data_IF_550621211563
#
_entry.id   IF_550621211563
#
_cell.length_a   1.000
_cell.length_b   1.000
_cell.length_c   1.000
_cell.angle_alpha   90.00
_cell.angle_beta   90.00
_cell.angle_gamma   90.00
#
_symmetry.space_group_name_H-M   'P 1'
#
loop_
_entity.id
_entity.type
_entity.pdbx_description
1 polymer ?
#
# COMPACT_ATOMS: atom_id res chain seq x y z
N UNK A 1 -10.44 -25.60 -18.65
CA UNK A 1 -9.25 -25.32 -18.41
C UNK A 1 -9.25 -25.71 -16.55
N UNK A 2 -8.15 -27.13 -16.33
CA UNK A 2 -7.98 -27.62 -14.94
C UNK A 2 -7.27 -26.93 -14.43
N UNK A 3 -7.25 -26.37 -13.38
CA UNK A 3 -6.20 -25.87 -12.32
C UNK A 3 -5.36 -26.43 -12.21
N UNK A 4 -4.12 -24.99 -12.59
CA UNK A 4 -2.54 -25.90 -12.28
C UNK A 4 -2.22 -26.69 -11.50
N UNK A 5 -1.65 -27.84 -11.53
CA UNK A 5 -1.70 -28.75 -10.32
C UNK A 5 -0.75 -28.23 -9.44
N UNK A 6 -0.35 -28.50 -8.06
CA UNK A 6 0.49 -27.99 -6.78
C UNK A 6 1.90 -29.08 -7.03
N UNK A 7 2.88 -28.35 -7.11
CA UNK A 7 4.03 -29.88 -7.53
C UNK A 7 4.96 -29.62 -6.26
N UNK A 8 5.08 -30.87 -5.54
CA UNK A 8 5.32 -31.77 -4.92
C UNK A 8 7.16 -32.62 -4.64
N UNK A 9 7.80 -30.80 -4.63
CA UNK A 9 9.10 -31.19 -4.87
C UNK A 9 9.94 -29.78 -5.32
N UNK A 10 11.44 -29.47 -4.82
CA UNK A 10 12.24 -28.75 -5.60
C UNK A 10 12.33 -29.20 -6.56
N UNK A 11 12.36 -28.35 -7.96
CA UNK A 11 12.99 -29.17 -9.28
C UNK A 11 13.39 -27.65 -9.55
N UNK A 12 14.52 -27.80 -10.75
CA UNK A 12 15.40 -26.89 -11.27
C UNK A 12 14.63 -25.72 -11.39
N UNK A 13 12.87 -25.67 -12.26
CA UNK A 13 12.18 -24.84 -12.52
C UNK A 13 11.42 -24.02 -11.28
N UNK A 14 11.76 -24.71 -10.14
CA UNK A 14 10.58 -23.83 -8.65
C UNK A 14 12.10 -22.28 -8.84
N UNK A 15 13.54 -23.21 -8.78
CA UNK A 15 14.26 -21.60 -8.90
C UNK A 15 13.94 -20.68 -9.81
N UNK A 16 13.86 -21.01 -10.69
CA UNK A 16 13.68 -20.03 -12.11
C UNK A 16 12.76 -18.51 -11.69
N UNK A 17 11.82 -18.98 -10.88
CA UNK A 17 10.93 -17.85 -10.08
C UNK A 17 11.84 -17.30 -9.50
N UNK A 18 12.15 -17.91 -8.53
CA UNK A 18 13.22 -16.91 -7.43
C UNK A 18 14.58 -16.25 -7.69
N UNK A 19 15.27 -16.57 -8.95
CA UNK A 19 16.10 -15.90 -9.55
C UNK A 19 15.61 -14.39 -10.48
N UNK A 20 14.51 -14.96 -11.29
CA UNK A 20 13.97 -13.73 -11.62
C UNK A 20 13.91 -12.58 -10.80
N UNK A 21 12.87 -13.17 -9.66
CA UNK A 21 12.18 -11.94 -8.29
C UNK A 21 13.49 -11.47 -7.69
N UNK A 22 14.44 -12.06 -7.72
CA UNK A 22 15.56 -11.50 -6.95
C UNK A 22 16.12 -10.83 -7.60
N UNK A 23 16.73 -10.74 -9.16
CA UNK A 23 17.04 -9.85 -10.50
C UNK A 23 16.46 -9.00 -10.68
N UNK A 24 15.08 -8.90 -10.23
CA UNK A 24 14.05 -8.15 -10.17
C UNK A 24 13.71 -6.96 -9.64
N UNK A 25 14.16 -7.75 -8.44
CA UNK A 25 13.91 -7.06 -7.43
C UNK A 25 15.43 -5.60 -6.84
N UNK A 26 16.54 -6.72 -7.43
CA UNK A 26 17.70 -5.82 -7.16
C UNK A 26 18.03 -4.79 -8.66
N UNK A 27 17.92 -5.18 -9.54
CA UNK A 27 17.27 -3.82 -10.57
C UNK A 27 16.49 -2.53 -10.04
N UNK A 28 15.34 -3.01 -9.94
CA UNK A 28 14.60 -2.09 -9.15
C UNK A 28 14.64 -1.36 -8.42
N UNK A 29 15.62 -2.34 -7.00
CA UNK A 29 16.48 -0.81 -5.90
C UNK A 29 17.51 -0.39 -6.57
N UNK A 30 18.26 -0.89 -7.36
CA UNK A 30 19.51 0.32 -7.72
C UNK A 30 19.12 1.04 -8.75
N UNK A 31 18.17 0.85 -9.44
CA UNK A 31 17.99 2.00 -10.42
C UNK A 31 16.50 2.73 -9.75
N UNK A 32 15.57 2.03 -9.67
CA UNK A 32 14.21 3.02 -9.68
C UNK A 32 13.74 3.44 -8.35
N UNK A 33 14.25 2.65 -7.21
CA UNK A 33 14.04 3.42 -5.88
C UNK A 33 14.81 4.67 -5.33
N UNK A 34 15.97 4.93 -5.61
CA UNK A 34 16.65 6.15 -5.43
C UNK A 34 16.48 7.20 -6.35
N UNK A 35 15.78 7.11 -8.15
CA UNK A 35 15.30 7.98 -8.75
C UNK A 35 13.72 8.66 -8.17
N UNK A 36 12.92 7.60 -7.36
CA UNK A 36 11.81 7.87 -7.06
C UNK A 36 11.81 8.97 -5.73
N UNK A 37 12.44 8.79 -5.12
CA UNK A 37 13.30 9.46 -4.21
C UNK A 37 14.27 10.69 -4.52
N UNK A 38 14.23 11.18 -5.61
CA UNK A 38 15.20 12.37 -6.21
C UNK A 38 14.47 13.52 -5.66
N UNK A 39 14.55 14.73 -5.18
CA UNK A 39 14.01 15.76 -4.63
C UNK A 39 12.77 15.46 -3.99
N UNK A 40 13.06 14.65 -3.10
CA UNK A 40 12.84 14.89 -1.49
C UNK A 40 12.55 16.50 -0.78
N UNK A 41 11.44 16.31 -0.23
CA UNK A 41 11.19 18.13 0.18
C UNK A 41 10.79 18.34 1.01
N UNK A 42 11.07 19.35 2.34
CA UNK A 42 10.22 19.60 3.81
C UNK A 42 9.71 20.87 3.37
N UNK A 43 8.28 20.82 3.57
CA UNK A 43 7.61 21.84 3.63
C UNK A 43 7.48 22.50 5.52
N UNK A 44 7.92 24.33 5.40
CA UNK A 44 7.36 24.88 6.66
C UNK A 44 5.83 25.78 6.06
N UNK A 45 5.10 25.39 7.34
CA UNK A 45 3.70 26.49 7.44
C UNK A 45 4.44 28.00 7.94
N UNK A 46 4.63 29.07 7.16
CA UNK A 46 5.02 30.52 6.94
C UNK A 46 3.70 31.31 7.45
N UNK A 47 2.56 30.68 6.71
CA UNK A 47 0.97 31.61 7.43
C UNK A 47 0.06 30.67 6.64
N UNK A 48 -1.15 31.08 6.55
CA UNK A 48 -2.80 30.42 6.12
C UNK A 48 -2.25 29.55 4.91
N UNK A 49 -2.13 28.67 4.36
CA UNK A 49 -1.93 28.06 3.29
C UNK A 49 -0.81 28.41 2.13
N UNK A 50 0.85 28.98 2.76
CA UNK A 50 1.96 29.26 2.74
C UNK A 50 2.83 28.62 3.31
N UNK A 51 3.33 27.92 2.10
CA UNK A 51 4.82 27.07 2.47
C UNK A 51 6.57 27.51 2.08
N UNK A 52 7.61 27.48 3.07
CA UNK A 52 8.35 27.47 2.25
C UNK A 52 9.27 25.77 2.51
N UNK A 53 9.43 25.93 0.92
CA UNK A 53 9.98 24.21 0.83
C UNK A 53 11.70 24.31 0.58
N UNK A 54 11.87 23.67 1.86
CA UNK A 54 13.27 22.93 1.12
C UNK A 54 13.59 21.50 0.86
N UNK A 55 14.26 21.31 -0.02
CA UNK A 55 15.08 20.38 -1.11
C UNK A 55 16.05 19.17 0.33
N UNK A 56 15.62 17.92 0.49
CA UNK A 56 16.42 17.22 1.00
C UNK A 56 17.40 15.96 0.42
N UNK A 57 16.98 15.87 -0.85
CA UNK A 57 17.80 15.03 -1.94
C UNK A 57 17.65 15.93 -3.16
N UNK A 58 18.73 16.18 -3.66
CA UNK A 58 18.55 17.22 -4.95
C UNK A 58 19.28 16.27 -6.14
N UNK A 59 20.41 15.26 -5.73
CA UNK A 59 20.76 13.93 -6.34
C UNK A 59 20.56 12.48 -6.53
N UNK A 60 20.26 11.99 -7.36
CA UNK A 60 20.09 10.44 -7.25
C UNK A 60 21.31 10.09 -5.89
N UNK A 61 22.30 10.35 -5.68
CA UNK A 61 23.61 9.92 -4.92
C UNK A 61 23.11 10.65 -3.76
N UNK A 62 22.37 11.47 -3.17
CA UNK A 62 22.41 11.91 -2.03
C UNK A 62 20.51 10.73 -1.36
N UNK A 63 20.07 10.60 -2.66
CA UNK A 63 18.89 9.48 -1.91
C UNK A 63 19.66 8.08 -1.82
N UNK A 64 21.05 7.75 -2.61
CA UNK A 64 21.73 6.59 -2.07
C UNK A 64 21.84 6.81 -0.93
N UNK A 65 22.57 7.46 -0.47
CA UNK A 65 23.37 8.08 0.73
C UNK A 65 22.22 7.82 1.81
N UNK A 66 21.11 8.22 1.63
CA UNK A 66 20.15 8.37 2.62
C UNK A 66 19.77 7.10 2.95
N UNK A 67 19.11 5.82 1.88
CA UNK A 67 19.32 4.60 1.97
C UNK A 67 20.25 4.26 2.55
N UNK A 68 21.29 4.28 2.08
CA UNK A 68 22.80 3.63 3.18
C UNK A 68 22.68 3.62 4.38
N UNK A 69 21.77 4.68 4.82
CA UNK A 69 22.16 5.38 6.34
C UNK A 69 21.73 4.27 7.49
N UNK A 70 22.62 3.64 8.76
CA UNK A 70 21.73 3.08 9.60
C UNK A 70 20.85 2.83 10.11
N UNK A 71 19.63 3.56 9.78
CA UNK A 71 18.13 3.86 10.42
C UNK A 71 16.97 3.57 9.20
N UNK A 72 17.74 3.03 7.64
CA UNK A 72 17.46 2.88 6.81
C UNK A 72 17.04 0.91 6.77
N UNK A 73 18.05 0.63 7.04
CA UNK A 73 18.47 -0.93 6.86
C UNK A 73 17.01 -2.07 7.37
N UNK A 74 16.42 -1.63 8.07
CA UNK A 74 15.01 -2.22 8.43
C UNK A 74 14.67 -2.37 7.35
N UNK A 75 13.69 -0.98 7.13
CA UNK A 75 12.63 -0.76 6.47
C UNK A 75 13.00 -1.04 4.54
N UNK A 76 14.40 -0.98 4.60
CA UNK A 76 15.24 -1.55 3.28
C UNK A 76 14.97 -3.19 3.21
N UNK A 77 15.29 -4.18 4.08
CA UNK A 77 15.07 -5.29 4.00
C UNK A 77 13.20 -5.52 4.42
N UNK A 78 12.58 -5.22 4.74
CA UNK A 78 11.07 -5.34 4.90
C UNK A 78 10.40 -5.11 3.32
N UNK A 79 10.96 -3.87 2.81
CA UNK A 79 10.17 -3.60 1.47
C UNK A 79 11.32 -4.45 0.36
N UNK A 80 12.10 -5.30 0.18
CA UNK A 80 13.01 -5.94 -0.57
C UNK A 80 11.92 -7.54 -0.44
N UNK A 81 12.05 -7.79 0.90
CA UNK A 81 11.19 -9.20 1.09
C UNK A 81 9.95 -9.14 0.60
N UNK A 82 9.00 -8.34 1.33
CA UNK A 82 7.80 -7.69 0.38
C UNK A 82 7.91 -7.71 -1.40
N UNK A 83 8.61 -7.29 -1.65
CA UNK A 83 8.75 -7.04 -3.37
C UNK A 83 9.15 -8.29 -3.68
N UNK A 84 10.56 -9.38 -3.50
CA UNK A 84 10.58 -10.40 -3.94
C UNK A 84 9.60 -11.12 -3.64
N UNK A 85 8.81 -11.54 -2.59
CA UNK A 85 8.11 -12.48 -2.54
C UNK A 85 6.47 -12.22 -3.29
N UNK A 86 6.50 -10.99 -3.59
CA UNK A 86 5.24 -10.68 -4.65
C UNK A 86 5.87 -11.33 -6.21
N UNK A 87 7.25 -10.68 -6.26
CA UNK A 87 7.56 -11.33 -7.91
C UNK A 87 7.99 -12.80 -7.83
N UNK A 88 7.98 -13.08 -7.11
CA UNK A 88 8.00 -14.51 -7.05
C UNK A 88 6.15 -15.08 -7.26
N UNK A 89 5.74 -14.72 -6.81
CA UNK A 89 4.12 -15.07 -6.96
C UNK A 89 4.10 -14.61 -8.78
N UNK A 90 4.22 -13.57 -9.00
CA UNK A 90 4.32 -13.50 -10.13
C UNK A 90 4.97 -14.23 -10.94
N UNK A 91 6.19 -14.36 -11.21
CA UNK A 91 6.86 -15.32 -11.76
C UNK A 91 6.62 -16.56 -11.99
N UNK A 92 5.75 -17.18 -10.44
CA UNK A 92 5.13 -18.13 -10.74
C UNK A 92 4.17 -18.60 -11.56
N UNK A 93 3.28 -17.38 -11.32
CA UNK A 93 1.89 -17.02 -12.44
C UNK A 93 2.29 -17.30 -13.75
N UNK A 94 3.21 -16.53 -13.83
CA UNK A 94 3.43 -16.44 -15.55
C UNK A 94 4.12 -17.86 -16.23
N UNK A 95 5.31 -18.28 -15.12
CA UNK A 95 5.48 -20.07 -15.95
C UNK A 95 4.24 -20.59 -15.98
N UNK A 96 3.50 -20.95 -14.87
CA UNK A 96 2.35 -21.90 -15.39
C UNK A 96 1.56 -21.32 -16.14
N UNK A 97 1.40 -19.92 -16.58
CA UNK A 97 0.60 -19.79 -17.43
C UNK A 97 1.04 -19.62 -19.24
N UNK A 98 2.44 -19.69 -18.96
CA UNK A 98 2.91 -19.61 -20.48
C UNK A 98 3.57 -21.24 -20.68
N UNK A 99 2.93 -22.28 -19.88
CA UNK A 99 3.25 -23.60 -19.96
C UNK A 99 4.85 -23.63 -19.99
N UNK A 100 5.53 -23.15 -19.24
CA UNK A 100 7.54 -22.76 -18.99
C UNK A 100 7.29 -24.33 -17.40
N UNK A 101 6.42 -23.80 -16.70
CA UNK A 101 6.19 -25.43 -15.52
C UNK A 101 5.05 -26.10 -15.66
N UNK A 102 5.12 -27.48 -15.15
CA UNK A 102 3.93 -28.59 -14.95
C UNK A 102 2.98 -28.05 -13.65
N UNK A 103 3.14 -27.13 -13.34
CA UNK A 103 2.05 -26.74 -12.36
C UNK A 103 2.77 -25.47 -11.16
N UNK A 104 2.34 -24.85 -10.03
CA UNK A 104 2.49 -24.48 -9.17
C UNK A 104 3.42 -24.72 -8.01
N UNK A 105 4.75 -24.68 -7.75
CA UNK A 105 5.56 -25.03 -6.68
C UNK A 105 5.48 -24.59 -5.43
N UNK A 106 5.08 -26.03 -4.89
CA UNK A 106 5.08 -26.07 -3.53
C UNK A 106 5.98 -24.80 -2.17
N UNK A 107 7.40 -25.19 -2.34
CA UNK A 107 8.35 -24.50 -1.91
C UNK A 107 8.42 -22.75 -2.45
N UNK A 108 8.25 -22.66 -3.45
CA UNK A 108 8.17 -21.19 -4.17
C UNK A 108 7.04 -20.20 -3.30
N UNK A 109 6.20 -20.94 -3.55
CA UNK A 109 4.42 -20.25 -3.17
C UNK A 109 5.21 -20.18 -1.60
N UNK A 110 5.49 -21.09 -0.70
CA UNK A 110 6.05 -21.08 0.68
C UNK A 110 6.70 -19.73 0.88
N UNK A 111 7.94 -19.84 0.10
CA UNK A 111 9.22 -18.84 0.29
C UNK A 111 8.39 -17.52 0.15
N UNK A 112 7.82 -17.30 -1.03
CA UNK A 112 6.63 -16.00 -1.08
C UNK A 112 5.86 -15.56 -0.22
N UNK A 113 4.93 -15.81 0.46
CA UNK A 113 4.37 -16.07 1.42
C UNK A 113 4.60 -15.91 2.48
N UNK A 114 5.67 -16.51 2.86
CA UNK A 114 6.40 -16.28 4.17
C UNK A 114 7.65 -14.74 4.13
N UNK A 115 7.79 -14.34 2.45
CA UNK A 115 8.58 -13.07 2.53
C UNK A 115 7.19 -11.83 1.87
N UNK A 116 6.08 -12.13 2.21
CA UNK A 116 4.83 -11.25 2.32
C UNK A 116 4.32 -11.12 3.77
N UNK A 117 4.22 -12.15 4.61
CA UNK A 117 3.99 -12.54 6.03
C UNK A 117 4.68 -11.58 6.69
N UNK A 118 5.84 -12.09 6.72
CA UNK A 118 6.80 -11.54 7.77
C UNK A 118 7.17 -9.93 7.89
N UNK A 119 7.25 -8.87 6.45
CA UNK A 119 6.95 -7.81 6.23
C UNK A 119 5.77 -7.26 6.87
N UNK A 120 4.79 -7.50 6.42
CA UNK A 120 3.07 -7.25 6.52
C UNK A 120 2.99 -7.79 8.50
N UNK A 121 3.46 -8.41 8.89
CA UNK A 121 3.63 -8.54 10.82
C UNK A 121 4.03 -7.30 11.04
N UNK A 122 5.53 -6.73 10.47
CA UNK A 122 6.76 -5.84 10.80
C UNK A 122 5.96 -4.42 11.05
N UNK A 123 5.55 -4.58 9.35
CA UNK A 123 4.54 -3.41 9.14
C UNK A 123 3.78 -3.26 10.06
N UNK A 124 2.83 -3.97 10.72
CA UNK A 124 1.63 -3.90 11.80
C UNK A 124 1.82 -3.24 13.40
N UNK A 125 3.48 -3.67 13.68
CA UNK A 125 4.26 -3.51 14.90
C UNK A 125 4.39 -2.15 14.57
N UNK A 126 5.27 -1.78 13.69
CA UNK A 126 5.74 -0.59 13.29
C UNK A 126 4.90 0.68 13.58
N UNK A 127 3.46 0.38 12.77
CA UNK A 127 2.47 1.60 12.54
C UNK A 127 1.39 1.47 13.91
N UNK A 128 1.66 0.36 15.05
CA UNK A 128 0.73 0.40 16.17
C UNK A 128 2.28 1.14 17.07
N UNK A 129 2.77 1.23 16.74
CA UNK A 129 3.65 1.99 17.53
C UNK A 129 4.40 3.06 17.34
N UNK A 130 3.91 3.75 15.96
CA UNK A 130 3.83 5.51 15.55
C UNK A 130 2.81 5.74 16.19
N UNK A 131 1.34 4.91 16.38
CA UNK A 131 0.16 5.64 16.62
C UNK A 131 0.09 5.67 18.03
N UNK A 132 0.89 4.79 18.98
CA UNK A 132 0.65 5.27 20.63
C UNK A 132 1.87 5.40 21.13
N UNK A 133 3.01 5.49 20.94
CA UNK A 133 4.64 6.07 21.90
C UNK A 133 4.69 7.81 20.57
N UNK A 134 4.73 8.50 21.39
CA UNK A 134 4.79 9.76 21.41
C UNK A 134 6.13 10.28 20.78
N UNK A 135 6.15 11.25 19.44
CA UNK A 135 7.46 11.38 18.85
C UNK A 135 8.43 12.17 19.75
N UNK A 136 9.51 12.24 19.79
CA UNK A 136 10.65 13.15 20.70
C UNK A 136 10.41 14.58 20.33
N UNK A 137 10.58 15.12 21.13
CA UNK A 137 10.89 16.80 20.92
C UNK A 137 11.79 17.41 21.58
N UNK A 138 12.54 18.33 20.86
CA UNK A 138 13.65 18.94 20.83
C UNK A 138 15.14 18.79 22.08
N UNK A 139 14.76 17.89 22.34
CA UNK A 139 15.55 17.90 23.99
C UNK A 139 16.71 16.73 23.32
N UNK A 140 18.22 17.17 22.93
CA UNK A 140 19.22 16.19 22.25
C UNK A 140 19.53 14.90 22.95
N UNK A 141 19.37 15.29 24.24
CA UNK A 141 20.17 14.18 25.23
C UNK A 141 18.89 12.92 25.30
N UNK A 142 17.73 13.06 24.80
CA UNK A 142 17.21 12.21 24.67
C UNK A 142 16.85 11.33 23.30
N UNK A 143 18.02 11.83 22.40
CA UNK A 143 18.23 11.12 21.45
C UNK A 143 18.91 9.45 21.22
N UNK A 144 19.83 9.48 22.40
CA UNK A 144 20.87 8.85 22.40
C UNK A 144 20.49 7.11 23.19
N UNK A 145 19.96 7.44 24.68
CA UNK A 145 19.29 6.44 25.55
C UNK A 145 17.90 6.04 24.57
N UNK A 146 17.16 6.34 23.75
CA UNK A 146 15.74 6.50 23.54
C UNK A 146 15.83 5.18 22.45
N UNK A 147 16.74 4.50 21.82
CA UNK A 147 16.81 4.05 20.65
C UNK A 147 15.93 2.22 20.73
N UNK A 148 16.95 2.15 22.57
CA UNK A 148 16.82 0.53 22.43
C UNK A 148 15.48 0.37 23.27
N UNK A 149 15.27 1.19 23.93
CA UNK A 149 14.00 0.76 25.13
C UNK A 149 12.43 1.33 24.06
N UNK A 150 12.82 2.02 22.81
CA UNK A 150 11.91 2.32 22.27
C UNK A 150 11.42 1.08 20.97
N UNK A 151 12.33 0.27 20.68
CA UNK A 151 12.42 -0.66 19.73
C UNK A 151 11.98 -1.91 20.77
N UNK A 152 12.52 -2.05 21.82
CA UNK A 152 11.54 -2.93 22.76
C UNK A 152 10.14 -2.55 23.28
N UNK A 153 10.21 -1.38 23.10
CA UNK A 153 8.60 -1.02 23.41
C UNK A 153 7.52 -1.68 21.95
N UNK A 154 7.97 -1.36 21.26
CA UNK A 154 7.38 -1.90 19.93
C UNK A 154 6.86 -3.05 19.74
N UNK A 155 8.36 -4.09 20.21
CA UNK A 155 8.26 -5.19 20.44
C UNK A 155 7.13 -5.80 21.71
N UNK A 156 7.07 -5.35 22.28
CA UNK A 156 6.31 -5.37 23.50
C UNK A 156 4.44 -5.36 23.09
N UNK A 157 4.37 -4.27 22.47
CA UNK A 157 3.26 -3.72 21.77
C UNK A 157 2.87 -4.34 20.55
N UNK A 158 3.73 -4.97 20.02
CA UNK A 158 2.92 -6.26 19.02
C UNK A 158 3.19 -7.37 19.72
N UNK A 159 3.77 -7.66 20.83
CA UNK A 159 3.30 -9.34 21.35
C UNK A 159 1.86 -9.11 22.32
N UNK A 160 1.85 -7.92 22.46
CA UNK A 160 0.12 -7.51 23.42
C UNK A 160 -0.66 -7.33 22.43
N UNK A 161 -0.35 -7.10 20.51
CA UNK A 161 -1.33 -7.30 19.83
C UNK A 161 -1.93 -8.08 19.28
N UNK A 162 -0.80 -9.39 19.38
CA UNK A 162 -0.74 -10.77 18.76
C UNK A 162 -1.62 -11.11 19.58
N UNK A 163 -1.71 -11.37 21.03
CA UNK A 163 -2.19 -11.95 22.03
C UNK A 163 -3.91 -11.49 21.92
N UNK A 164 -3.88 -9.82 21.83
CA UNK A 164 -5.42 -9.64 21.58
C UNK A 164 -5.76 -10.63 20.26
N UNK A 165 -5.23 -10.77 19.19
CA UNK A 165 -5.88 -11.05 17.79
C UNK A 165 -6.43 -12.66 18.02
N UNK A 166 -5.28 -13.43 18.79
CA UNK A 166 -5.48 -14.62 18.86
C UNK A 166 -6.34 -15.00 20.15
N UNK A 167 -6.82 -13.77 21.06
CA UNK A 167 -7.77 -14.32 22.02
C UNK A 167 -9.22 -13.70 21.13
N UNK A 168 -8.87 -12.86 19.59
CA UNK A 168 -10.30 -12.44 19.22
C UNK A 168 -10.53 -13.89 18.22
N UNK A 169 -9.22 -14.26 17.96
CA UNK A 169 -9.46 -16.00 17.15
C UNK A 169 -10.20 -16.88 18.14
N UNK A 170 -9.72 -16.81 19.16
CA UNK A 170 -10.22 -18.48 20.22
C UNK A 170 -11.38 -18.05 20.29
N UNK A 171 -12.15 -16.33 20.87
CA UNK A 171 -13.21 -16.03 21.03
C UNK A 171 -14.52 -16.25 20.01
N UNK A 172 -13.66 -15.83 18.48
CA UNK A 172 -14.76 -16.46 17.64
C UNK A 172 -14.97 -17.69 17.15
N UNK A 173 -13.89 -18.78 17.02
CA UNK A 173 -14.30 -20.10 18.04
C UNK A 173 -15.34 -20.50 18.63
N UNK A 174 -15.49 -19.72 19.75
CA UNK A 174 -16.25 -19.85 21.00
C UNK A 174 -17.34 -19.67 20.09
N UNK A 175 -17.80 -18.89 19.58
CA UNK A 175 -19.15 -18.16 18.76
C UNK A 175 -19.51 -19.15 17.74
N UNK A 176 -18.76 -20.31 17.42
CA UNK A 176 -19.27 -21.36 16.48
C UNK A 176 -19.14 -20.45 14.73
N UNK A 177 -18.41 -19.51 14.72
CA UNK A 177 -17.70 -18.84 13.10
C UNK A 177 -17.17 -19.85 12.54
N UNK A 178 -16.97 -20.12 11.13
CA UNK A 178 -16.48 -20.95 10.25
C UNK A 178 -15.17 -20.59 10.16
N UNK A 179 -14.19 -21.82 9.93
CA UNK A 179 -12.87 -21.57 9.91
C UNK A 179 -12.44 -20.36 8.97
N UNK A 180 -12.88 -20.87 7.77
CA UNK A 180 -12.37 -19.45 6.62
C UNK A 180 -12.66 -18.12 7.18
N UNK A 181 -14.15 -17.55 7.50
CA UNK A 181 -14.23 -16.23 7.72
C UNK A 181 -13.59 -15.81 9.39
N UNK A 182 -13.53 -17.04 10.16
CA UNK A 182 -12.30 -16.86 11.64
C UNK A 182 -10.79 -16.44 10.93
N UNK A 183 -10.21 -16.94 10.33
CA UNK A 183 -9.11 -16.55 9.58
C UNK A 183 -9.25 -14.97 8.76
N UNK A 184 -9.97 -15.06 8.14
CA UNK A 184 -10.17 -13.63 7.73
C UNK A 184 -10.31 -12.13 8.46
N UNK A 185 -11.28 -12.42 9.23
CA UNK A 185 -11.53 -11.74 10.42
C UNK A 185 -10.06 -11.26 11.23
N UNK A 186 -9.40 -12.49 11.89
CA UNK A 186 -8.05 -12.26 12.53
C UNK A 186 -7.11 -12.25 11.42
N UNK A 187 -6.44 -11.84 10.44
CA UNK A 187 -6.24 -11.47 9.49
C UNK A 187 -6.04 -9.90 9.46
N UNK A 188 -7.31 -9.26 9.08
CA UNK A 188 -7.90 -8.38 9.12
C UNK A 188 -7.38 -7.74 10.36
N UNK A 189 -7.98 -7.72 11.33
CA UNK A 189 -7.75 -7.59 13.26
C UNK A 189 -6.24 -7.39 13.14
N UNK A 190 -5.47 -8.38 12.99
CA UNK A 190 -3.63 -8.42 12.67
C UNK A 190 -3.37 -7.16 11.84
N UNK A 191 -3.42 -7.05 10.83
CA UNK A 191 -3.38 -6.46 10.04
C UNK A 191 -3.68 -4.50 10.07
N UNK A 192 -4.85 -3.96 10.91
CA UNK A 192 -5.79 -3.21 10.87
C UNK A 192 -5.04 -1.95 11.27
N UNK A 193 -3.97 -2.38 12.25
CA UNK A 193 -2.86 -1.28 12.56
C UNK A 193 -2.62 -0.32 11.82
N UNK A 194 -1.78 -1.29 10.36
CA UNK A 194 -1.30 -0.56 9.67
C UNK A 194 -2.20 -0.17 8.35
N UNK A 195 -3.69 -0.65 8.18
CA UNK A 195 -4.85 0.26 7.72
C UNK A 195 -4.68 1.25 7.94
N UNK A 196 -5.22 1.57 9.84
CA UNK A 196 -5.53 3.12 10.21
C UNK A 196 -4.32 3.90 10.31
N UNK A 197 -3.35 3.40 10.28
CA UNK A 197 -1.57 4.37 9.93
C UNK A 197 -1.95 5.35 8.74
N UNK A 198 -2.13 4.02 7.45
CA UNK A 198 -2.25 4.45 6.42
C UNK A 198 -3.36 5.80 6.21
N UNK A 199 -4.64 5.29 6.53
CA UNK A 199 -5.67 6.02 6.52
C UNK A 199 -5.60 7.15 7.04
N UNK A 200 -5.29 7.56 8.11
CA UNK A 200 -4.78 8.53 8.85
C UNK A 200 -3.82 9.57 7.96
N UNK A 201 -2.67 9.57 7.96
CA UNK A 201 -1.74 10.02 6.83
C UNK A 201 -1.99 10.11 5.86
N UNK A 202 -3.41 9.51 4.68
CA UNK A 202 -3.77 9.80 3.54
C UNK A 202 -4.75 10.42 4.26
N UNK A 203 -5.50 10.63 4.48
CA UNK A 203 -7.17 11.58 4.61
C UNK A 203 -6.31 12.72 5.23
N UNK A 204 -5.45 12.82 6.20
CA UNK A 204 -4.89 13.87 6.49
C UNK A 204 -4.62 14.96 5.54
N UNK A 205 -3.21 14.31 4.65
CA UNK A 205 -2.60 15.06 3.87
C UNK A 205 -3.41 15.06 1.78
N UNK A 206 -4.80 14.44 1.83
CA UNK A 206 -5.62 14.56 0.95
C UNK A 206 -5.61 15.90 -0.12
N UNK A 207 -6.32 16.89 1.22
CA UNK A 207 -6.60 18.22 0.51
C UNK A 207 -5.33 18.75 0.06
N UNK A 208 -4.50 18.73 1.00
CA UNK A 208 -3.23 19.39 0.38
C UNK A 208 -2.94 19.04 -1.07
N UNK A 209 -2.68 17.65 -1.26
CA UNK A 209 -2.39 16.80 -2.10
C UNK A 209 -3.31 17.04 -3.64
N UNK A 210 -4.54 17.15 -3.25
CA UNK A 210 -5.71 17.17 -4.29
C UNK A 210 -5.21 18.86 -5.00
N UNK A 211 -5.27 19.82 -3.50
CA UNK A 211 -4.89 21.32 -4.54
C UNK A 211 -3.42 21.32 -5.09
N UNK A 212 -2.36 20.38 -4.51
CA UNK A 212 -1.19 20.98 -5.57
C UNK A 212 -1.37 20.06 -6.57
N UNK A 213 -1.93 18.87 -6.44
CA UNK A 213 -2.26 17.94 -7.96
C UNK A 213 -2.99 18.95 -9.42
N UNK A 214 -3.80 19.27 -8.69
CA UNK A 214 -4.72 20.28 -9.42
C UNK A 214 -4.14 21.58 -10.03
N UNK A 215 -3.43 22.09 -9.28
CA UNK A 215 -2.45 23.15 -9.88
C UNK A 215 -1.50 22.95 -10.78
N UNK A 216 -0.43 21.76 -10.95
CA UNK A 216 0.44 21.37 -11.10
C UNK A 216 -0.30 20.88 -12.31
N UNK A 217 -1.49 20.31 -12.82
CA UNK A 217 -2.00 19.51 -13.74
C UNK A 217 -2.72 20.59 -14.40
N UNK A 218 -2.73 22.05 -13.83
CA UNK A 218 -3.17 23.14 -14.59
C UNK A 218 -2.25 24.33 -15.19
N UNK A 219 -1.19 23.42 -15.42
CA UNK A 219 0.17 24.20 -15.64
C UNK A 219 0.73 25.32 -14.40
N UNK A 220 0.07 25.39 -13.29
CA UNK A 220 0.27 26.65 -12.22
C UNK A 220 1.52 25.70 -11.39
N UNK A 221 2.61 26.53 -10.77
CA UNK A 221 3.03 26.27 -9.45
C UNK A 221 2.03 25.74 -8.33
N UNK A 222 2.74 24.81 -7.25
CA UNK A 222 1.89 24.66 -6.59
C UNK A 222 2.40 24.92 -5.31
N UNK A 223 1.65 25.10 -4.14
CA UNK A 223 3.07 25.07 -2.86
C UNK A 223 3.89 24.72 -2.55
N UNK A 224 3.65 23.42 -3.05
CA UNK A 224 5.14 22.50 -3.11
C UNK A 224 5.93 22.28 -4.07
N UNK A 225 5.45 22.89 -5.11
CA UNK A 225 6.57 23.23 -6.45
C UNK A 225 6.70 24.36 -6.89
N UNK A 226 7.72 25.02 -6.49
CA UNK A 226 7.71 26.74 -6.93
C UNK A 226 8.11 27.20 -8.04
N UNK A 227 7.91 26.19 -9.28
CA UNK A 227 8.44 25.86 -10.44
C UNK A 227 7.24 25.54 -11.65
N UNK A 228 7.45 26.20 -12.42
CA UNK A 228 6.36 25.87 -14.09
C UNK A 228 6.62 24.39 -13.99
N UNK A 229 5.50 23.88 -14.30
CA UNK A 229 5.46 22.09 -14.37
C UNK A 229 5.61 21.69 -15.67
N UNK A 230 6.90 20.99 -15.99
CA UNK A 230 7.11 20.13 -17.71
C UNK A 230 5.93 19.73 -17.90
N UNK A 231 5.52 19.42 -19.12
CA UNK A 231 4.17 19.14 -19.72
C UNK A 231 4.07 17.30 -19.27
N UNK A 232 5.11 16.50 -19.25
CA UNK A 232 4.93 15.59 -18.46
C UNK A 232 4.46 15.29 -17.05
N UNK A 233 4.92 15.97 -15.83
CA UNK A 233 4.95 16.43 -14.66
C UNK A 233 2.95 16.72 -14.66
N UNK A 234 2.76 17.30 -15.94
CA UNK A 234 1.30 17.78 -16.18
C UNK A 234 0.62 16.33 -16.24
N UNK A 235 1.02 15.41 -16.93
CA UNK A 235 0.20 14.31 -17.46
C UNK A 235 0.05 13.41 -16.54
N UNK A 236 1.22 13.27 -15.63
CA UNK A 236 1.73 12.52 -14.16
C UNK A 236 0.71 13.45 -13.27
N UNK A 237 0.41 14.50 -13.07
CA UNK A 237 -0.28 14.99 -11.86
C UNK A 237 -2.10 15.12 -12.22
N UNK A 238 -2.38 15.04 -13.34
CA UNK A 238 -3.98 14.67 -14.02
C UNK A 238 -3.90 13.35 -14.08
N UNK A 239 -3.16 12.57 -14.22
CA UNK A 239 -3.17 10.89 -13.40
C UNK A 239 -3.68 11.02 -11.96
N UNK A 240 -2.82 11.52 -11.11
CA UNK A 240 -2.69 11.55 -9.67
C UNK A 240 -4.47 12.11 -9.41
N UNK A 241 -4.63 13.75 -9.53
CA UNK A 241 -5.53 14.37 -9.05
C UNK A 241 -7.17 13.96 -9.70
N UNK A 242 -6.92 13.10 -10.26
CA UNK A 242 -7.92 11.72 -11.30
C UNK A 242 -8.23 10.79 -10.26
N UNK A 243 -7.38 9.86 -9.56
CA UNK A 243 -7.26 8.89 -9.09
C UNK A 243 -7.66 9.59 -7.37
N UNK A 244 -6.97 10.81 -6.64
CA UNK A 244 -6.90 11.39 -5.80
C UNK A 244 -8.56 11.77 -5.93
N UNK A 245 -9.47 11.80 -6.67
CA UNK A 245 -11.03 12.32 -6.83
C UNK A 245 -11.59 11.09 -6.47
N UNK A 246 -11.34 10.24 -7.10
CA UNK A 246 -12.17 9.04 -7.59
C UNK A 246 -11.57 8.06 -5.80
N UNK A 247 -10.76 8.71 -5.14
CA UNK A 247 -9.98 7.90 -3.69
C UNK A 247 -11.34 7.92 -2.75
N UNK A 248 -12.15 8.65 -2.36
CA UNK A 248 -13.07 8.71 -1.19
C UNK A 248 -14.32 8.25 -1.93
N UNK A 249 -14.99 8.11 -2.90
CA UNK A 249 -15.62 6.87 -3.72
C UNK A 249 -15.56 5.27 -3.53
N UNK A 250 -14.62 5.25 -3.93
CA UNK A 250 -13.84 3.71 -4.18
C UNK A 250 -13.82 3.64 -2.30
N UNK A 251 -13.47 4.08 -1.48
CA UNK A 251 -13.34 3.98 0.07
C UNK A 251 -15.18 4.21 0.32
N UNK A 252 -15.36 4.85 0.25
CA UNK A 252 -16.91 4.45 0.49
C UNK A 252 -17.75 3.53 0.16
N UNK A 253 -17.66 2.93 -0.64
CA UNK A 253 -18.02 1.97 -1.87
C UNK A 253 -17.55 0.65 -1.44
N UNK A 254 -16.16 0.81 -1.08
CA UNK A 254 -15.66 -0.61 -0.23
C UNK A 254 -16.53 -0.73 1.34
N UNK A 255 -16.29 0.69 2.09
CA UNK A 255 -17.09 0.70 3.18
C UNK A 255 -18.28 0.01 3.40
N UNK A 256 -19.22 0.23 2.20
CA UNK A 256 -20.70 0.17 2.02
C UNK A 256 -20.86 -1.36 1.73
N UNK A 257 -19.82 -1.78 1.13
CA UNK A 257 -20.07 -3.53 0.56
C UNK A 257 -19.43 -4.29 1.58
N UNK A 258 -18.67 -3.72 2.40
CA UNK A 258 -18.11 -4.94 4.02
C UNK A 258 -19.35 -4.59 4.89
N UNK A 259 -20.33 -3.36 4.73
CA UNK A 259 -21.13 -3.39 5.70
C UNK A 259 -22.30 -4.62 4.86
N UNK A 260 -22.88 -4.09 3.98
CA UNK A 260 -23.59 -5.16 3.52
C UNK A 260 -23.12 -6.66 3.64
N UNK A 261 -21.77 -6.85 3.27
CA UNK A 261 -21.43 -8.09 3.53
C UNK A 261 -21.23 -8.56 5.01
N UNK A 262 -21.35 -7.96 5.93
CA UNK A 262 -21.77 -8.03 7.41
C UNK A 262 -22.77 -8.41 8.15
N UNK A 263 -24.04 -7.45 7.43
CA UNK A 263 -25.09 -7.73 6.91
C UNK A 263 -25.94 -9.32 6.80
N UNK A 264 -25.44 -9.26 5.31
CA UNK A 264 -26.22 -10.35 5.17
C UNK A 264 -25.42 -10.61 3.59
N UNK A 265 -24.24 -12.03 3.47
CA UNK A 265 -23.54 -12.25 2.48
C UNK A 265 -24.30 -12.23 1.13
N UNK A 266 -25.47 -12.92 1.21
CA UNK A 266 -25.87 -13.39 0.20
C UNK A 266 -27.24 -12.53 -0.59
N UNK A 267 -27.42 -11.23 0.15
CA UNK A 267 -28.26 -10.23 -0.76
C UNK A 267 -28.33 -9.68 -1.80
N UNK A 268 -27.10 -10.05 -2.51
CA UNK A 268 -26.71 -9.39 -3.43
C UNK A 268 -26.01 -11.01 -4.60
N UNK A 269 -27.30 -11.18 -5.45
CA UNK A 269 -26.91 -12.10 -6.23
C UNK A 269 -27.49 -11.72 -7.88
N UNK A 270 -26.19 -12.22 -8.69
CA UNK A 270 -26.70 -11.41 -9.99
C UNK A 270 -27.93 -11.99 -10.82
N UNK A 271 -28.52 -11.30 -11.31
CA UNK A 271 -29.34 -11.27 -12.47
C UNK A 271 -29.68 -12.77 -13.39
N UNK A 272 -30.41 -13.05 -13.81
CA UNK A 272 -30.15 -14.72 -14.99
C UNK A 272 -30.03 -13.61 -16.38
N UNK A 273 -29.70 -12.81 -16.46
CA UNK A 273 -28.87 -12.36 -17.67
C UNK A 273 -27.40 -12.38 -17.38
N UNK A 274 -27.27 -11.59 -16.35
CA UNK A 274 -25.79 -11.94 -16.15
C UNK A 274 -25.22 -12.83 -15.99
N UNK A 275 -26.02 -14.03 -15.40
CA UNK A 275 -25.59 -15.79 -15.39
C UNK A 275 -25.20 -16.54 -16.58
N UNK A 276 -26.61 -15.74 -17.78
CA UNK A 276 -26.22 -15.86 -19.21
C UNK A 276 -25.15 -15.52 -19.85
N UNK A 277 -24.42 -14.23 -19.29
CA UNK A 277 -23.26 -14.15 -20.74
C UNK A 277 -22.46 -15.23 -20.31
N UNK A 278 -21.84 -15.60 -21.30
CA UNK A 278 -20.88 -16.29 -21.83
C UNK A 278 -19.28 -16.36 -21.41
N UNK A 279 -19.26 -14.60 -21.20
CA UNK A 279 -18.06 -14.01 -20.46
C UNK A 279 -18.08 -14.00 -18.98
N UNK A 280 -19.07 -13.94 -18.23
CA UNK A 280 -19.54 -14.10 -16.54
C UNK A 280 -18.71 -15.65 -16.17
N UNK A 281 -18.14 -15.28 -15.34
CA UNK A 281 -17.89 -16.30 -14.12
C UNK A 281 -17.85 -15.99 -13.27
N UNK A 282 -18.82 -16.73 -12.34
CA UNK A 282 -19.78 -16.36 -10.70
C UNK A 282 -18.68 -16.49 -9.83
N UNK A 283 -18.27 -15.15 -9.27
CA UNK A 283 -17.99 -15.07 -8.21
C UNK A 283 -18.17 -15.71 -6.84
N UNK A 284 -17.51 -16.06 -5.74
CA UNK A 284 -17.85 -15.99 -4.87
C UNK A 284 -18.19 -15.29 -3.36
N UNK A 285 -18.19 -13.63 -3.66
CA UNK A 285 -18.82 -12.93 -3.00
C UNK A 285 -18.50 -11.26 -4.39
N UNK A 286 -18.82 -10.41 -4.13
CA UNK A 286 -19.14 -9.33 -4.83
C UNK A 286 -17.96 -8.31 -4.52
N UNK A 287 -17.18 -8.73 -3.35
CA UNK A 287 -16.06 -7.73 -3.37
C UNK A 287 -14.59 -8.40 -4.73
N UNK A 288 -14.81 -9.73 -5.01
CA UNK A 288 -14.19 -9.92 -5.81
C UNK A 288 -14.62 -9.16 -7.43
N UNK A 289 -15.34 -8.68 -7.67
CA UNK A 289 -16.03 -7.54 -8.51
C UNK A 289 -16.06 -6.55 -8.25
N UNK A 290 -15.27 -5.72 -7.23
CA UNK A 290 -14.84 -4.15 -7.00
C UNK A 290 -16.04 -4.05 -6.02
N UNK A 291 -16.70 -4.86 -5.27
CA UNK A 291 -17.51 -4.41 -4.50
C UNK A 291 -19.01 -4.08 -5.23
N UNK A 292 -20.08 -3.16 -4.70
CA UNK A 292 -21.83 -2.49 -4.37
C UNK A 292 -21.31 -1.93 -5.91
N UNK A 293 -20.22 -0.96 -5.91
CA UNK A 293 -20.45 -0.73 -7.44
C UNK A 293 -20.59 -1.20 -8.39
N UNK A 294 -19.24 -2.12 -8.33
CA UNK A 294 -18.88 -3.39 -9.48
C UNK A 294 -19.83 -4.49 -9.84
N UNK A 295 -20.32 -4.94 -8.86
CA UNK A 295 -22.21 -5.60 -8.94
C UNK A 295 -22.54 -4.51 -9.72
N UNK A 296 -23.15 -3.46 -9.48
CA UNK A 296 -24.34 -2.64 -9.74
C UNK A 296 -24.06 -2.36 -11.45
N UNK A 297 -22.37 -2.22 -11.92
CA UNK A 297 -21.84 -1.76 -13.09
C UNK A 297 -21.82 -3.04 -13.79
N UNK A 298 -21.73 -4.52 -13.50
CA UNK A 298 -21.84 -4.95 -14.19
C UNK A 298 -23.25 -5.80 -14.93
N UNK A 299 -24.66 -5.44 -13.67
CA UNK A 299 -25.81 -5.34 -13.99
C UNK A 299 -26.31 -4.49 -14.95
N UNK A 300 -25.51 -3.31 -14.70
CA UNK A 300 -26.03 -2.10 -15.92
C UNK A 300 -25.53 -2.38 -17.12
N UNK A 301 -24.33 -2.69 -16.99
CA UNK A 301 -23.23 -2.78 -18.63
C UNK A 301 -24.09 -4.39 -19.28
N UNK A 302 -24.95 -5.40 -18.75
CA UNK A 302 -25.51 -6.70 -19.10
C UNK A 302 -26.33 -5.91 -20.29
N UNK A 303 -26.96 -4.84 -20.01
CA UNK A 303 -28.48 -4.50 -21.36
C UNK A 303 -27.76 -4.13 -21.97
N UNK A 304 -26.32 -4.03 -22.66
CA UNK A 304 -25.51 -3.66 -24.45
C UNK A 304 -25.44 -5.36 -24.25
N UNK A 305 -26.22 -5.37 -25.61
CA UNK A 305 -25.88 -6.92 -26.39
C UNK A 305 -24.94 -6.68 -27.17
N UNK A 306 -24.15 -5.86 -27.30
CA UNK A 306 -22.54 -6.32 -28.23
C UNK A 306 -21.68 -6.17 -27.11
N UNK A 307 -20.67 -7.81 -27.19
CA UNK A 307 -19.75 -8.08 -26.59
C UNK A 307 -18.73 -7.06 -26.24
N UNK A 308 -18.38 -6.95 -28.15
CA UNK A 308 -17.29 -6.37 -27.94
C UNK A 308 -17.31 -4.78 -27.95
N UNK A 309 -18.13 -3.86 -26.96
CA UNK A 309 -18.42 -2.85 -25.87
C UNK A 309 -18.51 -3.31 -24.52
N UNK A 310 -19.48 -4.09 -24.25
CA UNK A 310 -19.61 -4.35 -22.79
C UNK A 310 -18.24 -5.18 -22.77
N UNK A 311 -17.91 -6.32 -22.90
CA UNK A 311 -16.64 -6.49 -22.38
C UNK A 311 -15.45 -6.10 -22.15
N UNK A 312 -14.64 -5.04 -22.62
CA UNK A 312 -13.58 -3.92 -22.47
C UNK A 312 -14.29 -3.15 -21.45
N UNK A 313 -15.70 -2.69 -21.52
CA UNK A 313 -15.98 -1.84 -20.51
C UNK A 313 -15.84 -2.12 -19.14
N UNK A 314 -16.82 -3.12 -18.94
CA UNK A 314 -16.58 -3.78 -17.54
C UNK A 314 -15.20 -4.23 -16.73
N UNK A 315 -14.34 -5.11 -17.98
CA UNK A 315 -13.13 -5.06 -17.55
C UNK A 315 -12.34 -3.77 -17.21
N UNK A 316 -12.60 -3.00 -18.03
CA UNK A 316 -11.42 -1.46 -17.74
C UNK A 316 -12.34 -1.22 -16.26
N UNK A 317 -13.61 -1.23 -15.90
CA UNK A 317 -14.10 -0.35 -14.80
C UNK A 317 -13.32 -1.45 -13.58
N UNK A 318 -13.72 -2.57 -13.85
CA UNK A 318 -13.68 -3.79 -12.17
C UNK A 318 -11.88 -3.26 -12.38
N UNK A 319 -10.98 -3.50 -13.09
CA UNK A 319 -9.50 -3.50 -13.74
C UNK A 319 -9.36 -1.90 -12.54
N UNK A 320 -10.01 -0.69 -13.17
CA UNK A 320 -9.77 0.17 -12.03
C UNK A 320 -10.33 -0.52 -10.83
N UNK A 321 -11.40 -0.49 -10.49
CA UNK A 321 -12.02 -0.44 -8.99
C UNK A 321 -11.20 -1.66 -8.20
N UNK A 322 -10.56 -2.77 -8.79
CA UNK A 322 -9.58 -3.65 -8.16
C UNK A 322 -8.68 -2.90 -8.20
N UNK A 323 -7.76 -2.44 -9.12
CA UNK A 323 -6.40 -1.94 -9.47
C UNK A 323 -6.45 -0.66 -8.82
N UNK A 324 -7.08 0.66 -8.88
CA UNK A 324 -6.66 1.61 -8.01
C UNK A 324 -6.27 1.22 -6.66
N UNK A 325 -6.92 0.38 -5.62
CA UNK A 325 -6.02 -0.01 -4.38
C UNK A 325 -4.85 -0.11 -4.86
N UNK A 326 -4.17 -1.31 -5.62
CA UNK A 326 -3.10 -1.88 -5.83
C UNK A 326 -2.30 -0.84 -6.57
N UNK A 327 -2.36 -0.28 -7.25
CA UNK A 327 -1.50 1.08 -8.15
C UNK A 327 -1.66 1.86 -7.05
N UNK A 328 -2.46 2.42 -6.37
CA UNK A 328 -1.76 3.33 -5.63
C UNK A 328 -1.61 3.03 -4.59
N UNK A 329 -1.26 1.51 -4.06
CA UNK A 329 -0.58 0.71 -2.98
C UNK A 329 1.15 0.88 -3.64
N UNK A 330 1.06 0.59 -4.84
CA UNK A 330 2.47 0.63 -5.18
C UNK A 330 3.28 1.63 -5.31
N UNK A 331 2.66 2.81 -5.81
CA UNK A 331 2.94 4.33 -6.47
C UNK A 331 3.12 4.84 -4.94
N UNK A 332 2.23 4.44 -3.86
CA UNK A 332 2.04 4.74 -2.59
C UNK A 332 3.39 4.92 -1.63
N UNK A 333 4.02 3.64 -1.29
CA UNK A 333 5.13 4.07 -0.85
C UNK A 333 6.47 5.26 -0.89
N UNK A 334 6.38 5.93 -2.02
CA UNK A 334 6.94 7.13 -2.18
C UNK A 334 6.22 8.09 -2.33
N UNK A 335 5.28 7.81 -2.71
CA UNK A 335 3.79 9.25 -2.44
C UNK A 335 3.89 9.78 -0.77
N UNK A 336 3.69 8.75 -0.13
CA UNK A 336 4.02 8.55 1.30
C UNK A 336 5.06 9.32 1.98
N UNK A 337 5.89 8.76 1.71
CA UNK A 337 7.50 9.57 1.77
C UNK A 337 7.73 10.97 1.43
N UNK A 338 7.06 11.30 0.18
CA UNK A 338 6.94 12.24 -0.09
C UNK A 338 5.75 13.46 1.05
N UNK A 339 4.90 12.41 1.20
CA UNK A 339 4.05 13.89 2.00
C UNK A 339 4.30 13.85 3.76
N UNK A 340 5.28 12.85 4.35
CA UNK A 340 5.43 12.81 5.17
C UNK A 340 6.51 13.87 5.55
N UNK A 341 7.52 13.64 4.42
CA UNK A 341 8.91 14.80 4.30
C UNK A 341 8.31 15.90 4.00
N UNK A 342 7.34 16.35 3.97
CA UNK A 342 6.33 17.60 3.36
C UNK A 342 6.08 18.42 4.55
N UNK A 343 6.07 17.22 5.72
CA UNK A 343 4.88 17.09 6.89
C UNK A 343 3.80 17.86 6.87
N UNK A 344 2.73 17.97 5.54
CA UNK A 344 1.70 18.07 5.31
C UNK A 344 0.71 17.77 6.45
N UNK A 345 0.59 16.54 6.98
CA UNK A 345 -0.22 16.30 8.23
C UNK A 345 0.09 17.39 9.49
N UNK A 346 0.76 18.19 9.92
CA UNK A 346 0.98 19.42 11.02
C UNK A 346 -0.15 20.68 9.62
N UNK A 347 -0.18 20.53 8.63
CA UNK A 347 -0.34 21.74 7.92
C UNK A 347 -2.44 21.49 7.06
N UNK A 348 -2.75 19.99 7.46
CA UNK A 348 -4.38 20.02 6.77
C UNK A 348 -5.15 18.65 7.51
N UNK A 349 -4.79 18.60 8.90
CA UNK A 349 -5.85 17.42 9.63
C UNK A 349 -5.62 17.14 10.80
N UNK A 350 -6.79 17.34 11.76
CA UNK A 350 -6.29 16.51 13.10
C UNK A 350 -6.31 14.96 12.84
N UNK A 351 -5.33 14.61 13.37
CA UNK A 351 -4.96 13.19 13.43
C UNK A 351 -4.06 12.45 12.81
N UNK A 352 -2.88 13.58 12.05
CA UNK A 352 -2.00 12.84 11.70
C UNK A 352 -1.27 12.21 12.38
N UNK A 353 -0.04 11.45 12.07
CA UNK A 353 1.31 10.55 12.36
C UNK A 353 2.12 11.00 12.20
N UNK A 354 2.51 12.25 13.56
CA UNK A 354 4.18 12.81 13.48
C UNK A 354 5.25 11.83 14.68
N UNK A 355 6.07 11.75 12.77
CA UNK A 355 7.01 10.91 12.92
C UNK A 355 8.14 11.54 13.18
N UNK A 356 8.56 12.84 13.13
CA UNK A 356 9.74 13.86 13.14
C UNK A 356 8.96 15.67 13.22
N UNK A 357 10.02 15.96 14.14
CA UNK A 357 9.66 17.52 13.59
C UNK A 357 10.39 17.49 12.15
N UNK A 358 9.46 19.23 11.76
CA UNK A 358 10.03 19.81 10.50
C UNK A 358 11.16 20.06 10.43
N UNK A 359 11.41 20.58 11.79
CA UNK A 359 13.08 21.40 11.74
C UNK A 359 14.05 20.13 11.81
N UNK A 360 13.64 18.89 12.58
CA UNK A 360 15.04 18.14 12.81
C UNK A 360 14.93 17.01 11.46
N UNK A 361 13.85 17.22 10.78
CA UNK A 361 14.21 16.23 9.37
C UNK A 361 14.88 17.50 8.48
N UNK A 362 15.22 19.11 8.67
CA UNK A 362 15.50 19.39 7.46
C UNK A 362 17.23 19.02 8.12
N UNK A 363 17.47 19.04 9.41
CA UNK A 363 18.67 18.85 9.56
C UNK A 363 19.46 17.54 10.25
N UNK A 364 18.94 16.94 10.39
CA UNK A 364 19.19 15.29 10.73
C UNK A 364 18.83 14.48 10.03
N UNK A 365 20.02 13.87 9.26
CA UNK A 365 19.75 12.42 8.22
C UNK A 365 19.41 11.38 9.08
N UNK A 366 19.44 11.19 10.41
CA UNK A 366 18.70 10.03 11.25
C UNK A 366 17.37 10.00 11.16
N UNK A 367 16.63 11.38 11.12
CA UNK A 367 14.96 11.68 11.40
C UNK A 367 14.90 11.42 10.35
N UNK A 368 15.69 12.27 8.74
CA UNK A 368 15.04 11.44 7.66
C UNK A 368 15.12 10.08 7.27
N UNK A 369 16.27 9.29 7.76
CA UNK A 369 15.78 7.91 7.92
C UNK A 369 14.57 7.22 8.49
N UNK A 370 14.48 7.49 9.57
CA UNK A 370 13.62 7.17 10.13
C UNK A 370 11.84 7.44 9.74
N UNK A 371 11.84 8.76 8.74
CA UNK A 371 10.52 8.64 8.53
C UNK A 371 10.09 7.76 7.60
N UNK A 372 11.65 7.72 6.03
CA UNK A 372 11.74 6.78 5.44
C UNK A 372 11.47 5.74 5.30
N UNK A 373 12.38 5.04 6.73
CA UNK A 373 12.21 3.65 7.29
C UNK A 373 10.76 2.85 7.09
N UNK A 374 10.00 3.92 8.42
CA UNK A 374 8.70 4.07 8.24
C UNK A 374 7.61 3.40 7.10
N UNK A 375 7.86 4.73 5.85
CA UNK A 375 6.96 4.75 4.51
C UNK A 375 7.67 2.87 3.86
N UNK A 376 8.87 2.34 4.38
CA UNK A 376 9.19 1.54 3.66
C UNK A 376 8.45 0.05 4.25
N UNK A 377 8.30 -0.01 5.92
CA UNK A 377 8.11 -0.85 6.84
C UNK A 377 6.89 -1.41 6.73
N UNK A 378 5.97 -0.09 6.81
CA UNK A 378 4.56 0.15 6.32
C UNK A 378 3.88 -0.93 4.88
#
# INVERSE_FOLDING_TARGET
>A
MNAPPIVDGFSLAAVVPMLLAASTAWFFWRQVVPRQLRGLQVAFETGELRYEVHQVTHSTEDAKALLQSPGMRFGVTTYLFALVGVLILLFEFLMARFDLAEGYHAPSLAIALMFIALPALVSSGSSLGAQVIKPIGQDRASLQDSSALRSYSYIILLAFWMGLVAMLYIALGLLDVPDDRRFSIAAFAMFSPSVLAYGRILGSSWRALRQSSKKIAGGEPSPFHNHTPSPRQQAVAQIVNFNLVAMPFVAFNTFLSLAVLLWNPTLLSHSDRVLALPEYRPQTTFMEEGGLLGFGLIELFSFIPVEGIRVPIVSMVLLFLLLNVAIIGFLFVYEVARILFLDVQDVSGAGGIKLADSRLLRAERSQQAKVLNFCFTG
#
